data_IF_068311509036
#
_entry.id   IF_068311509036
#
_cell.length_a   1.000
_cell.length_b   1.000
_cell.length_c   1.000
_cell.angle_alpha   90.00
_cell.angle_beta   90.00
_cell.angle_gamma   90.00
#
_symmetry.space_group_name_H-M   'P 1'
#
loop_
_entity.id
_entity.type
_entity.pdbx_description
1 polymer ?
#
# COMPACT_ATOMS: atom_id res chain seq x y z
N UNK A 1 -6.32 -13.00 3.38
CA UNK A 1 -5.43 -12.11 2.98
C UNK A 1 -5.21 -11.76 1.13
N UNK A 2 -4.90 -12.95 0.52
CA UNK A 2 -4.89 -12.75 -1.23
C UNK A 2 -6.28 -12.51 -1.76
N UNK A 3 -7.23 -11.95 -1.00
CA UNK A 3 -8.51 -11.85 -1.65
C UNK A 3 -8.92 -10.08 -1.04
N UNK A 4 -8.13 -9.48 -0.14
CA UNK A 4 -8.36 -8.42 0.07
C UNK A 4 -8.27 -7.15 -1.12
N UNK A 5 -9.06 -6.09 -0.97
CA UNK A 5 -8.61 -4.92 -2.34
C UNK A 5 -7.06 -3.84 -2.35
N UNK A 6 -6.57 -4.21 -1.18
CA UNK A 6 -5.23 -3.16 -0.71
C UNK A 6 -4.94 -3.16 -2.26
N UNK A 7 -5.02 -1.57 -2.50
CA UNK A 7 -4.05 -1.25 -3.93
C UNK A 7 -4.81 -1.08 -5.03
N UNK A 8 -6.08 -1.26 -4.71
CA UNK A 8 -6.84 -1.68 -6.37
C UNK A 8 -7.68 -0.59 -6.34
N UNK A 9 -7.46 0.37 -7.77
CA UNK A 9 -7.82 1.48 -7.61
C UNK A 9 -8.48 1.38 -9.30
N UNK A 10 -10.05 1.92 -9.57
CA UNK A 10 -10.45 2.43 -10.25
C UNK A 10 -10.50 3.63 -11.32
N UNK A 11 -9.65 3.33 -12.78
CA UNK A 11 -9.49 4.86 -13.29
C UNK A 11 -10.61 5.12 -14.42
N UNK A 12 -11.37 6.43 -14.46
CA UNK A 12 -12.11 6.60 -15.75
C UNK A 12 -12.38 7.84 -15.38
N UNK A 13 -13.45 8.82 -16.40
CA UNK A 13 -13.47 9.90 -17.16
C UNK A 13 -14.91 10.18 -16.71
N UNK A 14 -15.77 11.08 -16.65
CA UNK A 14 -16.85 11.80 -16.33
C UNK A 14 -17.33 12.80 -16.61
N UNK A 15 -18.23 13.48 -17.07
CA UNK A 15 -19.10 14.78 -17.23
C UNK A 15 -20.08 14.89 -16.04
N UNK A 16 -20.29 13.96 -15.33
CA UNK A 16 -21.26 14.01 -14.35
C UNK A 16 -20.94 15.10 -13.40
N UNK A 17 -22.29 15.84 -13.13
CA UNK A 17 -22.01 16.74 -11.62
C UNK A 17 -22.50 16.01 -10.49
N UNK A 18 -22.49 14.80 -10.41
CA UNK A 18 -22.55 13.81 -9.33
C UNK A 18 -21.60 12.23 -9.75
N UNK A 19 -20.88 11.74 -8.69
CA UNK A 19 -20.62 10.21 -8.76
C UNK A 19 -20.75 9.69 -7.34
N UNK A 20 -21.55 9.08 -7.76
CA UNK A 20 -22.09 7.60 -6.96
C UNK A 20 -21.66 6.18 -6.67
N UNK A 21 -21.27 5.22 -5.65
CA UNK A 21 -21.20 4.23 -5.85
C UNK A 21 -21.86 3.04 -5.07
N UNK A 22 -21.77 2.06 -5.45
CA UNK A 22 -22.67 1.10 -4.90
C UNK A 22 -21.90 -0.27 -4.74
N UNK A 23 -21.35 -0.97 -3.30
CA UNK A 23 -19.99 -1.59 -3.15
C UNK A 23 -20.59 -2.85 -2.42
N UNK A 24 -20.27 -3.77 -2.43
CA UNK A 24 -20.40 -5.10 -1.47
C UNK A 24 -18.98 -5.62 -0.92
N UNK A 25 -18.69 -5.96 0.34
CA UNK A 25 -17.35 -6.17 1.37
C UNK A 25 -18.14 -7.33 2.07
N UNK A 26 -17.81 -8.40 2.29
CA UNK A 26 -17.78 -9.20 3.33
C UNK A 26 -18.01 -9.19 4.59
N UNK A 27 -18.70 -10.12 5.77
CA UNK A 27 -18.92 -9.82 6.86
C UNK A 27 -17.88 -9.65 7.97
N UNK A 28 -16.88 -9.96 7.40
CA UNK A 28 -15.51 -9.93 7.70
C UNK A 28 -15.66 -8.99 9.27
N UNK A 29 -15.23 -8.82 10.83
CA UNK A 29 -15.19 -7.96 11.73
C UNK A 29 -14.31 -6.92 11.24
N UNK A 30 -14.54 -6.13 11.15
CA UNK A 30 -13.58 -4.64 11.66
C UNK A 30 -12.65 -4.43 12.32
N UNK A 31 -10.87 -4.34 11.62
CA UNK A 31 -10.05 -4.44 12.64
C UNK A 31 -10.54 -3.59 13.76
N UNK A 32 -9.28 -3.11 15.05
CA UNK A 32 -9.82 -1.95 15.44
C UNK A 32 -8.76 -0.90 15.38
N UNK A 33 -7.90 -1.27 15.03
CA UNK A 33 -6.94 -0.35 14.31
C UNK A 33 -6.84 0.92 13.23
N UNK A 34 -8.28 0.84 12.86
CA UNK A 34 -8.81 0.87 11.30
C UNK A 34 -9.74 1.73 11.52
N UNK A 35 -10.34 2.84 10.59
CA UNK A 35 -11.01 3.50 10.61
C UNK A 35 -12.31 2.58 9.36
N UNK A 36 -13.70 2.75 9.57
CA UNK A 36 -14.55 1.97 8.78
C UNK A 36 -14.07 2.06 7.25
N UNK A 37 -14.01 3.53 7.02
CA UNK A 37 -13.49 4.00 5.60
C UNK A 37 -12.75 3.03 5.15
N UNK A 38 -11.30 2.83 5.95
CA UNK A 38 -10.28 2.78 5.15
C UNK A 38 -10.44 0.88 4.87
N UNK A 39 -11.17 -0.01 6.30
CA UNK A 39 -11.01 -1.12 6.30
C UNK A 39 -12.48 -1.95 5.24
N UNK A 40 -13.47 -0.55 4.92
CA UNK A 40 -14.15 -1.29 4.29
C UNK A 40 -14.94 -0.46 3.06
N UNK A 41 -14.66 0.78 3.24
CA UNK A 41 -14.94 1.64 2.31
C UNK A 41 -14.42 1.99 1.00
N UNK A 42 -14.88 3.35 0.77
CA UNK A 42 -14.49 3.86 -0.89
C UNK A 42 -13.81 4.99 -0.78
N UNK A 43 -12.97 5.50 -1.82
CA UNK A 43 -12.21 6.61 -1.17
C UNK A 43 -11.70 7.38 -2.59
N UNK A 44 -12.42 8.41 -2.96
CA UNK A 44 -12.60 8.94 -4.28
C UNK A 44 -11.22 10.32 -4.45
N UNK A 45 -10.72 10.19 -5.51
CA UNK A 45 -9.68 11.65 -6.08
C UNK A 45 -10.62 11.92 -7.03
N UNK A 46 -10.10 13.39 -7.40
CA UNK A 46 -10.19 13.95 -8.48
C UNK A 46 -8.95 14.87 -9.05
N UNK A 47 -8.65 14.91 -10.61
CA UNK A 47 -7.76 15.30 -10.86
C UNK A 47 -7.73 16.41 -11.28
N UNK A 48 -7.25 17.43 -10.77
CA UNK A 48 -7.52 19.00 -11.02
C UNK A 48 -6.22 19.24 -10.85
N UNK A 49 -6.01 20.81 -11.91
CA UNK A 49 -4.60 21.40 -11.55
C UNK A 49 -2.75 20.15 -11.75
N UNK A 50 -3.47 19.14 -12.60
CA UNK A 50 -2.52 18.38 -12.89
C UNK A 50 -2.20 16.95 -11.53
N UNK A 51 -2.65 17.65 -10.63
CA UNK A 51 -2.47 16.82 -9.37
C UNK A 51 -4.32 16.09 -8.49
N UNK A 52 -3.81 14.78 -8.14
CA UNK A 52 -4.91 14.05 -7.73
C UNK A 52 -5.55 14.67 -6.32
N UNK A 53 -6.74 15.33 -6.12
CA UNK A 53 -6.97 15.88 -4.63
C UNK A 53 -8.22 14.58 -4.70
N UNK A 54 -8.62 14.69 -3.20
CA UNK A 54 -9.25 14.25 -2.40
C UNK A 54 -10.86 14.98 -2.77
N UNK A 55 -11.89 14.00 -3.05
CA UNK A 55 -13.26 14.49 -3.79
C UNK A 55 -14.33 13.67 -2.34
N UNK A 56 -14.24 12.52 -2.19
CA UNK A 56 -15.01 11.81 -1.29
C UNK A 56 -14.95 10.55 -0.91
N UNK A 57 -15.64 9.97 0.37
CA UNK A 57 -16.07 8.75 0.58
C UNK A 57 -17.19 7.70 0.40
N UNK A 58 -17.14 6.53 0.24
CA UNK A 58 -18.10 5.73 0.59
C UNK A 58 -18.10 5.20 2.01
N UNK A 59 -18.81 5.69 3.06
CA UNK A 59 -18.68 4.95 4.27
C UNK A 59 -19.58 3.49 4.32
N UNK A 60 -18.99 2.87 4.47
CA UNK A 60 -19.67 1.51 4.70
C UNK A 60 -20.19 0.81 6.14
N UNK A 61 -21.78 0.80 5.95
CA UNK A 61 -22.60 1.09 7.18
C UNK A 61 -23.17 -0.65 7.00
N UNK A 62 -22.92 -1.52 5.94
CA UNK A 62 -23.77 -2.73 5.62
C UNK A 62 -22.46 -3.75 4.71
N UNK A 63 -23.36 -4.60 4.25
CA UNK A 63 -22.37 -5.50 3.44
C UNK A 63 -22.54 -5.20 2.20
N UNK A 64 -23.81 -4.68 1.84
CA UNK A 64 -23.94 -3.47 0.73
C UNK A 64 -24.02 -2.32 0.86
N UNK A 65 -23.87 -1.82 0.50
CA UNK A 65 -23.60 -0.30 0.64
C UNK A 65 -24.37 0.81 -0.99
N UNK A 66 -24.53 1.69 -0.44
CA UNK A 66 -24.88 2.64 -1.73
C UNK A 66 -24.67 3.93 -0.91
N UNK A 67 -23.72 5.02 -1.76
CA UNK A 67 -23.75 6.32 -1.29
C UNK A 67 -23.11 7.52 -2.66
N UNK A 68 -23.78 8.52 -2.40
CA UNK A 68 -23.21 9.83 -3.72
C UNK A 68 -21.61 10.15 -2.53
N UNK A 69 -20.91 9.87 -3.42
CA UNK A 69 -19.39 10.42 -3.26
C UNK A 69 -18.97 11.68 -3.65
N UNK A 70 -19.55 12.98 -4.61
CA UNK A 70 -19.45 13.82 -4.55
C UNK A 70 -20.56 14.10 -5.59
N UNK A 71 -20.77 15.38 -5.26
CA UNK A 71 -21.94 15.96 -6.07
C UNK A 71 -21.81 17.77 -6.47
N UNK A 72 -22.58 18.12 -7.07
CA UNK A 72 -22.96 19.56 -7.28
C UNK A 72 -21.54 20.39 -7.94
N UNK A 73 -20.74 19.11 -8.78
CA UNK A 73 -19.74 19.48 -10.02
C UNK A 73 -19.98 20.29 -11.27
N UNK A 74 -19.30 21.17 -11.77
CA UNK A 74 -19.87 21.41 -13.11
C UNK A 74 -19.29 20.36 -14.12
N UNK A 75 -20.08 20.72 -15.27
CA UNK A 75 -19.89 19.88 -16.20
C UNK A 75 -19.10 19.20 -16.95
N UNK A 76 -17.43 19.97 -16.79
CA UNK A 76 -16.58 19.54 -17.61
C UNK A 76 -16.41 17.79 -17.38
N UNK A 77 -15.41 17.38 -18.49
CA UNK A 77 -15.04 16.23 -17.90
C UNK A 77 -13.81 16.31 -17.17
N UNK A 78 -13.94 15.39 -16.14
CA UNK A 78 -12.98 15.14 -14.86
C UNK A 78 -11.98 13.52 -14.88
N UNK A 79 -11.12 13.74 -14.91
CA UNK A 79 -10.60 12.45 -14.09
C UNK A 79 -10.72 11.52 -13.06
N UNK A 80 -11.00 10.36 -12.79
CA UNK A 80 -11.63 10.38 -11.38
C UNK A 80 -10.45 8.91 -11.12
N UNK A 81 -9.75 9.01 -9.70
CA UNK A 81 -9.39 7.35 -9.46
C UNK A 81 -10.62 7.00 -7.76
N UNK A 82 -10.95 5.88 -8.09
CA UNK A 82 -11.76 5.43 -6.92
C UNK A 82 -11.00 4.41 -6.23
N UNK A 83 -10.25 4.62 -5.22
CA UNK A 83 -9.58 3.45 -4.52
C UNK A 83 -10.72 2.30 -3.40
N UNK A 84 -10.60 1.13 -3.42
CA UNK A 84 -11.35 0.02 -2.94
C UNK A 84 -10.43 0.12 -1.69
N UNK A 85 -11.91 -0.92 -0.92
CA UNK A 85 -10.96 -0.74 0.42
C UNK A 85 -9.56 -1.74 0.92
N UNK A 86 -8.94 -1.36 2.16
CA UNK A 86 -7.48 -2.19 2.27
C UNK A 86 -7.67 -3.67 2.98
N UNK A 87 -8.76 -3.68 3.68
CA UNK A 87 -9.14 -4.89 4.54
C UNK A 87 -10.14 -5.79 4.54
N UNK A 88 -10.89 -5.74 3.38
CA UNK A 88 -11.70 -6.66 2.97
C UNK A 88 -12.07 -6.80 1.53
N UNK A 89 -12.87 -8.22 1.26
CA UNK A 89 -13.25 -8.68 -0.35
C UNK A 89 -14.36 -7.61 -1.25
N UNK A 90 -13.77 -7.14 -1.91
CA UNK A 90 -14.92 -6.52 -2.81
C UNK A 90 -15.66 -7.32 -3.55
N UNK A 91 -16.86 -7.74 -3.46
CA UNK A 91 -17.58 -8.99 -4.47
C UNK A 91 -18.09 -7.70 -5.70
N UNK A 92 -18.29 -6.99 -5.51
CA UNK A 92 -19.37 -5.71 -6.19
C UNK A 92 -19.06 -4.37 -6.33
N UNK A 93 -18.81 -3.73 -7.62
CA UNK A 93 -18.91 -2.53 -7.30
C UNK A 93 -19.32 -2.12 -8.77
N UNK A 94 -20.04 -1.03 -8.58
CA UNK A 94 -20.91 0.16 -9.57
C UNK A 94 -20.45 1.68 -9.35
N UNK A 95 -20.55 2.38 -9.99
CA UNK A 95 -19.89 3.80 -10.11
C UNK A 95 -21.35 4.06 -11.19
N UNK A 96 -22.21 5.40 -10.32
CA UNK A 96 -23.24 5.77 -10.75
C UNK A 96 -23.29 7.33 -11.26
N UNK A 97 -23.35 7.88 -12.08
CA UNK A 97 -23.64 8.90 -12.91
C UNK A 97 -24.75 9.30 -13.11
N UNK A 98 -25.23 10.82 -13.39
CA UNK A 98 -26.25 11.71 -14.06
C UNK A 98 -26.76 10.81 -15.33
N UNK A 99 -27.81 10.83 -15.50
CA UNK A 99 -28.53 10.18 -16.66
C UNK A 99 -28.19 10.46 -17.78
N UNK A 100 -27.45 11.85 -18.23
CA UNK A 100 -26.83 12.70 -19.59
C UNK A 100 -25.76 12.54 -19.48
N UNK A 101 -24.94 12.24 -18.67
CA UNK A 101 -23.81 12.20 -18.02
C UNK A 101 -22.85 10.68 -19.05
N UNK A 102 -21.17 11.30 -19.60
CA UNK A 102 -20.45 10.01 -20.00
C UNK A 102 -19.77 9.89 -18.90
N UNK A 103 -19.92 8.58 -19.07
CA UNK A 103 -18.59 8.00 -18.22
C UNK A 103 -17.64 6.56 -19.01
N UNK A 104 -16.67 6.30 -18.72
CA UNK A 104 -15.59 6.07 -19.50
C UNK A 104 -14.25 5.26 -18.73
N UNK A 105 -14.06 3.85 -18.59
CA UNK A 105 -13.06 3.56 -18.20
C UNK A 105 -11.64 4.13 -18.83
N UNK A 106 -10.52 4.37 -18.46
CA UNK A 106 -9.46 4.97 -18.38
C UNK A 106 -7.95 3.64 -18.14
N UNK A 107 -6.98 4.04 -19.10
CA UNK A 107 -5.64 3.14 -18.49
C UNK A 107 -5.47 3.69 -17.27
N UNK A 108 -4.80 3.03 -16.28
CA UNK A 108 -4.08 3.34 -15.20
C UNK A 108 -3.13 4.42 -15.60
N UNK A 109 -3.42 5.85 -14.91
CA UNK A 109 -3.10 7.28 -14.33
C UNK A 109 -1.28 7.30 -14.50
N UNK A 110 -0.74 6.37 -14.33
CA UNK A 110 0.70 6.14 -13.80
C UNK A 110 1.15 5.44 -14.51
N UNK A 111 3.11 5.92 -14.34
CA UNK A 111 3.79 5.58 -15.53
C UNK A 111 4.58 4.29 -14.70
N UNK A 112 5.55 3.26 -15.15
CA UNK A 112 6.52 2.12 -15.22
C UNK A 112 5.61 1.60 -13.28
N UNK A 113 6.50 0.52 -12.87
CA UNK A 113 5.30 -0.63 -12.11
C UNK A 113 6.56 -0.49 -10.82
N UNK A 114 6.52 0.09 -9.56
CA UNK A 114 7.47 -0.05 -8.79
C UNK A 114 6.65 -1.19 -7.49
N UNK A 115 6.67 -2.39 -7.81
CA UNK A 115 6.39 -3.17 -6.65
C UNK A 115 6.81 -3.26 -5.45
N UNK A 116 5.46 -3.45 -4.30
CA UNK A 116 5.80 -2.87 -2.96
C UNK A 116 5.95 -4.31 -2.21
N UNK A 117 6.31 -5.20 -1.66
CA UNK A 117 6.10 -6.13 -1.07
C UNK A 117 6.30 -6.05 0.06
N UNK A 118 5.30 -6.61 1.12
CA UNK A 118 5.55 -5.80 2.66
C UNK A 118 4.77 -6.56 3.52
N UNK A 119 4.54 -6.05 4.48
CA UNK A 119 3.88 -6.35 5.72
C UNK A 119 2.73 -5.65 5.75
N UNK A 120 1.56 -5.60 7.04
CA UNK A 120 0.31 -4.65 7.14
C UNK A 120 0.45 -3.13 6.79
N UNK A 121 2.14 -2.64 7.33
CA UNK A 121 1.67 -1.57 6.50
C UNK A 121 1.84 -1.01 5.37
N UNK A 122 2.51 -1.79 4.23
CA UNK A 122 2.23 -1.50 3.20
C UNK A 122 0.97 -1.94 2.36
N UNK A 123 0.10 -2.55 3.52
CA UNK A 123 -1.17 -2.93 2.99
C UNK A 123 -2.15 -1.60 2.88
N UNK A 124 -1.67 -1.26 4.56
CA UNK A 124 -2.39 -0.17 4.71
C UNK A 124 -2.71 0.29 6.05
N UNK A 125 -2.61 -0.69 6.55
CA UNK A 125 -3.45 -0.82 8.14
C UNK A 125 -2.67 0.48 8.96
N UNK A 126 -4.01 0.85 9.55
CA UNK A 126 -4.21 2.50 10.11
C UNK A 126 -3.96 3.82 9.37
N UNK A 127 -3.91 3.33 7.99
CA UNK A 127 -4.45 5.02 7.08
C UNK A 127 -6.18 4.68 7.48
N UNK A 128 -6.47 6.52 7.56
CA UNK A 128 -7.36 6.84 7.38
C UNK A 128 -8.60 6.78 6.59
N UNK A 129 -8.14 6.26 5.33
CA UNK A 129 -8.82 5.67 3.45
C UNK A 129 -8.53 4.92 2.90
N UNK A 130 -8.23 4.82 1.88
CA UNK A 130 -8.00 3.65 1.21
C UNK A 130 -7.04 4.29 0.33
N UNK A 131 -6.56 5.20 0.06
CA UNK A 131 -5.97 5.99 -0.68
C UNK A 131 -4.92 6.86 0.23
N UNK A 132 -4.76 7.12 1.43
CA UNK A 132 -3.99 7.19 2.24
C UNK A 132 -2.59 5.75 2.47
N UNK A 133 -3.32 4.62 2.19
CA UNK A 133 -1.98 4.05 2.27
C UNK A 133 -0.90 4.42 1.47
N UNK A 134 0.37 3.98 2.11
CA UNK A 134 1.60 5.00 1.63
C UNK A 134 1.63 4.39 0.05
N UNK A 135 1.50 3.32 -0.79
CA UNK A 135 1.74 3.00 -1.86
C UNK A 135 0.99 3.69 -2.98
N UNK A 136 -0.14 4.28 -2.29
CA UNK A 136 -1.44 4.95 -3.12
C UNK A 136 -1.17 6.42 -3.41
N UNK A 137 -0.38 7.39 -2.08
CA UNK A 137 0.12 7.89 -1.64
C UNK A 137 1.44 8.33 -2.67
N UNK A 138 2.25 7.34 -2.68
CA UNK A 138 3.11 7.50 -3.66
C UNK A 138 3.17 7.51 -4.72
N UNK A 139 1.94 6.78 -5.77
CA UNK A 139 1.71 6.85 -6.97
C UNK A 139 0.87 8.22 -7.05
N UNK A 140 0.17 8.89 -6.39
CA UNK A 140 -0.48 10.05 -6.29
C UNK A 140 0.79 11.36 -6.92
N UNK A 141 1.47 11.09 -5.75
CA UNK A 141 2.67 12.57 -5.79
C UNK A 141 3.84 11.81 -6.68
N UNK A 142 3.99 10.97 -7.35
CA UNK A 142 5.53 10.58 -8.10
C UNK A 142 5.18 9.84 -10.16
N UNK A 143 3.54 9.85 -9.91
CA UNK A 143 2.97 9.23 -11.20
C UNK A 143 3.92 8.05 -11.50
N UNK A 144 4.51 7.55 -10.59
CA UNK A 144 4.65 5.99 -10.91
C UNK A 144 3.76 4.86 -10.36
N UNK A 145 3.70 4.04 -10.84
CA UNK A 145 2.60 2.75 -10.20
C UNK A 145 3.72 2.32 -9.00
N UNK A 146 2.88 2.23 -7.63
CA UNK A 146 3.33 1.45 -6.61
C UNK A 146 2.27 0.19 -6.40
N UNK A 147 2.67 -0.50 -6.77
CA UNK A 147 1.82 -1.68 -7.31
C UNK A 147 2.00 -2.51 -5.52
N UNK A 148 0.79 -2.02 -4.52
CA UNK A 148 0.75 -3.00 -3.16
C UNK A 148 0.41 -4.44 -3.13
N UNK A 149 1.48 -4.68 -3.05
CA UNK A 149 1.33 -6.41 -2.17
C UNK A 149 2.02 -6.81 -0.90
N UNK A 150 0.83 -5.86 0.07
CA UNK A 150 0.74 -5.89 1.55
C UNK A 150 -0.22 -7.15 2.12
N UNK A 151 1.17 -7.77 3.16
CA UNK A 151 0.57 -9.33 3.16
C UNK A 151 0.53 -8.93 5.02
N UNK A 152 -0.54 -8.83 5.52
CA UNK A 152 -0.02 -8.25 7.01
C UNK A 152 0.09 -9.34 7.50
N UNK A 153 0.91 -9.02 8.67
CA UNK A 153 1.43 -11.02 9.97
C UNK A 153 2.11 -11.41 8.74
N UNK A 154 2.16 -11.32 7.40
CA UNK A 154 2.56 -13.02 6.77
C UNK A 154 3.55 -12.18 5.89
N UNK A 155 4.10 -11.02 5.53
CA UNK A 155 5.27 -11.00 4.40
C UNK A 155 6.42 -11.16 5.17
N UNK A 156 7.30 -12.43 5.06
CA UNK A 156 8.31 -13.24 5.47
C UNK A 156 9.46 -14.02 4.58
N UNK A 157 10.25 -13.38 3.45
CA UNK A 157 10.54 -13.66 2.19
C UNK A 157 10.59 -15.28 2.14
N UNK A 158 9.34 -15.80 2.46
CA UNK A 158 8.93 -17.11 1.93
C UNK A 158 9.37 -17.12 0.25
N UNK A 159 10.17 -18.67 0.29
CA UNK A 159 10.64 -18.92 -1.32
C UNK A 159 9.67 -18.88 -2.14
N UNK A 160 8.17 -19.36 -1.88
CA UNK A 160 7.16 -19.63 -2.82
C UNK A 160 6.78 -17.88 -3.26
N UNK A 161 6.91 -17.07 -1.90
CA UNK A 161 6.51 -15.85 -2.38
C UNK A 161 7.61 -15.02 -3.29
N UNK A 162 8.63 -15.35 -3.22
CA UNK A 162 10.17 -14.95 -3.77
C UNK A 162 9.44 -15.25 -5.11
N UNK A 163 9.32 -16.06 -5.78
CA UNK A 163 9.00 -16.65 -7.19
C UNK A 163 7.64 -15.67 -7.81
N UNK A 164 6.84 -15.75 -6.79
CA UNK A 164 5.57 -15.21 -7.22
C UNK A 164 5.90 -13.48 -7.20
N UNK A 165 6.45 -12.51 -6.57
CA UNK A 165 6.84 -11.10 -6.74
C UNK A 165 7.83 -11.74 -7.71
N UNK A 166 8.86 -12.14 -8.32
CA UNK A 166 9.43 -11.82 -9.48
C UNK A 166 8.90 -12.31 -10.71
N UNK A 167 7.74 -13.16 -10.87
CA UNK A 167 6.89 -13.49 -11.98
C UNK A 167 6.48 -11.95 -12.58
N UNK A 168 6.03 -11.42 -11.58
CA UNK A 168 5.28 -9.74 -12.07
C UNK A 168 6.04 -8.73 -12.12
N UNK A 169 6.24 -8.47 -14.02
CA UNK A 169 7.16 -7.31 -14.37
C UNK A 169 6.68 -5.90 -13.62
N UNK A 170 8.27 -5.35 -12.87
CA UNK A 170 7.99 -4.36 -12.45
C UNK A 170 9.43 -3.75 -12.88
N UNK A 171 8.95 -2.40 -12.63
CA UNK A 171 10.71 -1.69 -13.17
C UNK A 171 11.41 -1.31 -11.75
N UNK A 172 11.19 -2.01 -10.47
CA UNK A 172 11.56 -1.41 -9.32
C UNK A 172 10.75 -2.48 -8.48
N UNK A 173 11.47 -2.53 -7.22
CA UNK A 173 10.86 -3.83 -6.07
C UNK A 173 11.47 -2.89 -5.11
N UNK A 174 10.59 -2.67 -4.00
CA UNK A 174 10.73 -2.41 -2.82
C UNK A 174 10.13 -3.36 -1.77
N UNK A 175 11.05 -3.41 -0.94
CA UNK A 175 11.09 -5.02 0.34
C UNK A 175 10.72 -4.56 1.30
N UNK A 176 9.89 -4.45 2.22
CA UNK A 176 9.32 -3.70 3.02
C UNK A 176 8.19 -5.00 4.14
N UNK A 177 9.39 -5.68 4.37
CA UNK A 177 8.78 -7.51 5.02
C UNK A 177 9.38 -7.67 6.21
N UNK A 178 10.55 -6.44 6.34
CA UNK A 178 11.05 -7.29 7.88
C UNK A 178 10.45 -6.72 8.86
N UNK A 179 9.46 -5.98 9.01
CA UNK A 179 8.56 -5.92 10.53
C UNK A 179 8.02 -7.28 10.59
N UNK A 180 7.24 -8.21 10.28
CA UNK A 180 7.15 -9.54 9.99
C UNK A 180 8.12 -10.75 10.37
N UNK A 181 9.17 -10.20 9.78
CA UNK A 181 10.31 -11.55 9.84
C UNK A 181 11.04 -11.73 11.28
N UNK A 182 11.52 -12.63 12.16
CA UNK A 182 12.41 -12.58 13.17
C UNK A 182 14.07 -12.38 12.58
N UNK A 183 15.18 -12.16 13.21
CA UNK A 183 16.26 -12.10 12.55
C UNK A 183 16.84 -13.14 12.09
N UNK A 184 16.36 -14.32 12.64
CA UNK A 184 16.79 -15.67 11.66
C UNK A 184 16.59 -16.02 10.47
N UNK A 185 15.10 -15.57 10.40
CA UNK A 185 13.93 -15.51 8.98
C UNK A 185 15.01 -14.78 8.15
N UNK A 186 15.02 -13.68 8.59
CA UNK A 186 15.75 -12.27 7.50
C UNK A 186 17.62 -12.70 7.00
N UNK A 187 17.87 -13.34 7.86
CA UNK A 187 19.63 -14.00 7.86
C UNK A 187 19.39 -15.09 6.41
N UNK A 188 18.29 -16.17 6.80
CA UNK A 188 17.64 -17.72 6.01
C UNK A 188 17.46 -17.16 4.66
N UNK A 189 16.51 -15.89 4.64
CA UNK A 189 15.98 -16.11 3.13
C UNK A 189 16.04 -14.55 2.69
N UNK A 190 16.73 -13.46 3.25
CA UNK A 190 16.66 -12.29 2.27
C UNK A 190 17.75 -12.30 1.27
N UNK A 191 18.83 -13.69 0.91
CA UNK A 191 19.50 -13.63 -0.04
C UNK A 191 18.89 -14.59 -0.98
N UNK A 192 17.95 -15.31 -0.58
CA UNK A 192 17.33 -15.96 -1.58
C UNK A 192 16.46 -15.09 -2.49
N UNK A 193 15.45 -14.27 -1.53
CA UNK A 193 14.24 -13.89 -2.10
C UNK A 193 15.52 -12.53 -3.07
N UNK A 194 16.41 -12.28 -2.89
CA UNK A 194 16.82 -11.20 -3.88
C UNK A 194 17.49 -11.55 -5.25
N UNK A 195 17.89 -13.01 -4.64
CA UNK A 195 18.27 -13.70 -5.61
C UNK A 195 17.44 -14.13 -7.14
N UNK A 196 16.59 -14.61 -6.36
CA UNK A 196 15.10 -14.85 -7.38
C UNK A 196 14.52 -13.65 -8.05
N UNK A 197 14.48 -12.48 -7.37
CA UNK A 197 14.11 -11.29 -8.35
C UNK A 197 15.47 -11.07 -9.41
N UNK A 198 16.62 -10.98 -8.91
CA UNK A 198 17.78 -10.97 -9.67
C UNK A 198 17.80 -11.96 -11.32
N UNK A 199 17.44 -13.06 -11.13
CA UNK A 199 17.27 -13.75 -11.95
C UNK A 199 15.99 -13.56 -12.93
N UNK A 200 15.10 -12.80 -12.56
CA UNK A 200 13.81 -12.79 -13.41
C UNK A 200 13.92 -11.20 -14.46
N UNK A 201 15.03 -10.14 -13.34
CA UNK A 201 15.21 -9.12 -13.52
C UNK A 201 16.49 -8.43 -13.21
N UNK A 202 17.03 -8.92 -13.90
CA UNK A 202 18.59 -8.49 -13.89
C UNK A 202 19.30 -6.74 -13.43
N UNK A 203 18.31 -5.92 -13.80
CA UNK A 203 18.99 -4.84 -13.99
C UNK A 203 17.86 -3.93 -12.73
N UNK A 204 16.40 -4.55 -12.99
CA UNK A 204 15.71 -3.60 -11.82
C UNK A 204 16.18 -2.93 -10.31
N UNK A 205 16.34 -1.94 -10.06
CA UNK A 205 16.47 -1.51 -8.47
C UNK A 205 15.71 -2.17 -7.40
N UNK A 206 16.70 -2.71 -6.58
CA UNK A 206 15.65 -3.49 -5.13
C UNK A 206 16.03 -2.76 -4.20
N UNK A 207 15.00 -2.18 -3.39
CA UNK A 207 15.42 -1.40 -2.80
C UNK A 207 14.58 -1.82 -1.04
N UNK A 208 15.65 -2.50 -0.19
CA UNK A 208 14.98 -2.38 0.94
C UNK A 208 15.05 -1.71 2.07
N UNK A 209 13.55 -1.67 2.65
CA UNK A 209 13.19 -0.65 4.01
C UNK A 209 13.45 -1.90 5.14
N UNK A 210 13.92 -1.23 6.14
CA UNK A 210 13.95 -1.86 7.65
C UNK A 210 12.77 -1.86 8.21
N UNK A 211 12.21 -2.20 9.36
CA UNK A 211 11.31 -2.20 10.43
C UNK A 211 11.07 -0.69 10.78
N UNK A 212 10.72 -0.08 10.71
CA UNK A 212 9.99 1.33 11.35
C UNK A 212 10.30 1.10 12.77
N UNK A 213 10.63 2.04 13.61
CA UNK A 213 10.56 2.00 15.21
C UNK A 213 9.31 1.81 15.81
N UNK A 214 9.04 1.21 16.28
CA UNK A 214 7.73 1.07 17.23
C UNK A 214 7.18 1.57 18.12
N UNK A 215 6.70 2.91 18.21
CA UNK A 215 6.91 3.61 19.55
C UNK A 215 6.64 3.37 20.35
N UNK A 216 6.14 2.36 20.89
CA UNK A 216 5.85 1.51 22.71
C UNK A 216 7.26 0.80 22.80
N UNK A 217 8.26 0.49 21.53
CA UNK A 217 9.56 -0.25 21.56
C UNK A 217 10.60 1.01 22.55
N UNK A 218 10.17 2.26 22.82
CA UNK A 218 10.98 3.23 23.86
C UNK A 218 10.93 2.90 24.89
N UNK A 219 10.01 2.60 25.38
CA UNK A 219 9.49 1.77 26.89
C UNK A 219 9.30 0.18 27.21
N UNK A 220 8.71 -0.44 26.30
CA UNK A 220 9.14 -1.73 26.19
C UNK A 220 10.29 -2.00 25.14
N UNK A 221 11.36 -3.04 26.35
CA UNK A 221 12.72 -3.18 25.75
C UNK A 221 12.72 -4.35 25.17
N UNK A 222 11.73 -5.50 25.35
CA UNK A 222 11.67 -6.01 24.36
C UNK A 222 11.21 -6.18 23.04
N UNK A 223 10.42 -5.11 22.55
CA UNK A 223 10.00 -4.87 21.55
C UNK A 223 10.93 -3.85 20.79
N UNK A 224 11.32 -3.05 21.76
CA UNK A 224 13.06 -2.23 21.56
C UNK A 224 13.75 -3.01 20.80
N UNK A 225 14.23 -3.76 21.29
CA UNK A 225 15.35 -4.91 21.24
C UNK A 225 15.10 -5.88 19.78
N UNK A 226 13.66 -6.08 20.12
CA UNK A 226 13.78 -6.89 18.67
C UNK A 226 13.64 -6.00 17.17
N UNK A 227 12.98 -4.67 17.25
CA UNK A 227 13.32 -4.10 15.90
C UNK A 227 14.58 -4.14 16.22
N UNK A 228 15.19 -3.68 17.04
CA UNK A 228 16.69 -3.79 16.96
C UNK A 228 17.62 -4.68 16.27
N UNK A 229 17.28 -5.84 16.42
CA UNK A 229 17.51 -7.43 15.87
C UNK A 229 17.38 -7.35 14.59
N UNK A 230 16.10 -7.14 14.48
CA UNK A 230 15.29 -7.21 12.93
C UNK A 230 16.26 -5.95 12.42
N UNK A 231 16.37 -4.98 12.13
CA UNK A 231 17.01 -3.89 11.13
C UNK A 231 19.21 -3.94 11.07
N UNK A 232 19.70 -4.93 12.16
CA UNK A 232 20.54 -4.62 12.26
C UNK A 232 20.68 -6.54 11.17
N UNK A 233 20.22 -7.43 11.68
CA UNK A 233 19.83 -8.48 10.74
C UNK A 233 19.82 -8.33 9.25
N UNK A 234 19.02 -7.40 8.72
CA UNK A 234 18.69 -6.95 7.24
C UNK A 234 19.64 -5.92 7.13
N UNK A 235 20.56 -5.13 7.66
CA UNK A 235 21.50 -4.41 7.03
C UNK A 235 22.64 -5.37 6.56
N UNK A 236 22.93 -5.92 7.98
CA UNK A 236 24.11 -7.08 7.79
C UNK A 236 23.98 -7.80 6.35
N UNK A 237 22.96 -8.26 5.88
CA UNK A 237 22.59 -8.91 4.88
C UNK A 237 22.79 -8.42 3.59
N UNK A 238 22.07 -7.15 3.60
CA UNK A 238 21.69 -6.51 2.07
C UNK A 238 23.45 -5.86 2.19
N UNK A 239 24.43 -5.52 3.46
CA UNK A 239 25.64 -5.18 3.34
C UNK A 239 26.23 -6.16 2.59
N UNK A 240 26.29 -7.47 3.07
CA UNK A 240 26.87 -8.65 2.63
C UNK A 240 26.56 -8.53 0.75
N UNK A 241 25.35 -9.19 0.67
CA UNK A 241 24.67 -9.39 -1.06
C UNK A 241 25.20 -8.08 -1.76
N UNK A 242 25.99 -6.78 -1.18
CA UNK A 242 26.58 -5.69 -1.72
C UNK A 242 27.93 -6.01 -2.22
N UNK A 243 28.47 -6.11 -1.21
CA UNK A 243 29.73 -6.96 -0.99
C UNK A 243 30.22 -7.99 -2.11
N UNK A 244 29.18 -8.81 -2.26
CA UNK A 244 29.05 -10.29 -2.98
C UNK A 244 28.96 -9.55 -4.56
N UNK A 245 28.90 -8.06 -5.00
CA UNK A 245 28.50 -7.64 -5.83
C UNK A 245 27.07 -7.81 -6.41
N UNK A 246 26.06 -7.82 -5.70
CA UNK A 246 24.97 -7.60 -6.11
C UNK A 246 24.30 -6.26 -6.19
N UNK A 247 24.52 -5.35 -7.99
CA UNK A 247 24.33 -4.32 -7.70
C UNK A 247 22.91 -4.21 -7.97
N UNK A 248 22.73 -2.84 -8.01
CA UNK A 248 21.26 -1.72 -7.61
C UNK A 248 20.70 -2.06 -6.59
N UNK A 249 21.21 -2.77 -5.26
CA UNK A 249 20.60 -3.10 -4.06
C UNK A 249 21.01 -1.84 -2.95
N UNK A 250 19.56 -1.10 -2.73
CA UNK A 250 19.88 -0.34 -1.87
C UNK A 250 18.94 -0.44 -0.23
N UNK A 251 19.55 -0.05 0.61
CA UNK A 251 19.21 0.31 1.84
C UNK A 251 18.78 1.40 2.28
N UNK A 252 17.59 1.59 2.66
CA UNK A 252 16.80 2.67 3.39
C UNK A 252 17.01 2.71 4.87
N UNK A 253 17.63 4.61 4.97
CA UNK A 253 17.72 4.78 6.38
C UNK A 253 16.35 4.54 7.64
N UNK A 254 16.64 4.06 8.50
CA UNK A 254 14.99 3.92 9.59
C UNK A 254 15.00 4.92 10.21
N UNK A 255 15.95 5.95 10.25
CA UNK A 255 16.01 7.00 10.95
C UNK A 255 15.00 7.58 10.32
N UNK A 256 14.15 8.55 11.54
CA UNK A 256 13.49 9.68 10.57
C UNK A 256 12.05 9.02 9.88
N UNK A 257 11.79 7.59 9.48
CA UNK A 257 10.74 7.33 8.81
C UNK A 257 9.21 7.25 9.18
N UNK A 258 9.59 7.90 10.70
CA UNK A 258 8.31 8.11 11.85
C UNK A 258 7.98 9.77 11.97
N UNK A 259 9.05 10.51 11.72
CA UNK A 259 9.13 11.84 12.74
C UNK A 259 10.16 11.64 13.65
N UNK A 260 10.03 12.35 14.40
CA UNK A 260 10.75 12.25 15.62
C UNK A 260 10.13 12.94 16.96
N UNK A 261 8.59 13.37 16.76
CA UNK A 261 8.10 13.84 17.71
C UNK A 261 7.15 12.73 18.37
N UNK A 262 7.50 11.56 18.01
CA UNK A 262 6.54 10.23 18.98
C UNK A 262 5.28 10.54 18.47
N UNK A 263 4.65 10.41 17.26
CA UNK A 263 3.24 10.77 17.50
C UNK A 263 2.72 10.10 15.27
N UNK A 264 3.83 9.25 15.41
CA UNK A 264 3.66 8.53 14.08
C UNK A 264 2.97 7.66 14.11
N UNK A 265 2.43 6.95 14.87
CA UNK A 265 1.76 5.61 14.83
C UNK A 265 0.26 5.88 15.38
N UNK A 266 -0.29 4.79 15.25
CA UNK A 266 -2.29 5.09 15.83
C UNK A 266 -2.21 4.13 16.77
N UNK A 267 -1.46 2.93 17.09
CA UNK A 267 -1.17 1.71 17.37
C UNK A 267 0.20 1.13 18.10
N UNK A 268 1.01 2.89 18.51
CA UNK A 268 2.70 2.22 18.73
C UNK A 268 3.21 1.13 17.34
N UNK A 269 2.62 0.61 16.35
CA UNK A 269 3.36 0.37 15.45
C UNK A 269 2.94 0.08 13.88
N UNK A 270 1.60 0.54 13.72
CA UNK A 270 1.09 1.24 12.21
C UNK A 270 0.81 2.42 12.02
N UNK A 271 1.87 3.03 11.43
CA UNK A 271 1.70 4.29 10.64
C UNK A 271 0.79 5.41 10.44
N UNK A 272 0.08 6.28 11.49
CA UNK A 272 -1.27 7.05 10.63
C UNK A 272 -0.39 8.01 9.39
N UNK A 273 -1.09 8.65 8.81
CA UNK A 273 -1.51 9.51 7.77
C UNK A 273 -0.24 11.16 7.28
N UNK A 274 0.37 10.68 8.67
CA UNK A 274 1.45 12.16 8.57
C UNK A 274 2.69 11.54 8.23
#
# INVERSE_FOLDING_TARGET
LLTHAAGIAVSFTSNSSAISAKWCVSDKKQLANMTPIANKGLDLYIKKDGKWQFAGVGRPSADCNEAVLVKNMDLSEKEYLLYLPLYDEVSQVEIGVDKNATIKATATPFKKRILVYGSSIVQGASASRPGLAYPARLSRETGLNFFNLGFSGSAKMEASVANMVASIPADAYILDCVPNSSPEQIKARTANFVSVIRKHRPQAPIIVIPSIVREHGYFDQEVGKRVQNQNEAIAAEVKLLQQKGVKDLYFVNPEHLLGQDHEGTVDGTHPNDI
#
